data_IF_390034969783
#
_entry.id   IF_390034969783
#
_cell.length_a   1.000
_cell.length_b   1.000
_cell.length_c   1.000
_cell.angle_alpha   90.00
_cell.angle_beta   90.00
_cell.angle_gamma   90.00
#
_symmetry.space_group_name_H-M   'P 1'
#
loop_
_entity.id
_entity.type
_entity.pdbx_description
1 polymer ?
#
# COMPACT_ATOMS: atom_id res chain seq x y z
N UNK A 1 22.87 24.21 4.61
CA UNK A 1 21.32 24.29 4.21
C UNK A 1 21.10 22.96 5.33
N UNK A 2 19.71 23.51 5.63
CA UNK A 2 18.53 22.54 6.38
C UNK A 2 18.36 20.97 6.05
N UNK A 3 19.47 19.65 6.74
CA UNK A 3 19.36 19.05 6.21
C UNK A 3 17.26 18.16 6.49
N UNK A 4 17.28 17.60 5.14
CA UNK A 4 15.20 17.03 5.36
C UNK A 4 15.39 16.36 6.37
N UNK A 5 14.98 15.74 7.29
CA UNK A 5 14.84 15.00 7.91
C UNK A 5 14.03 13.97 6.95
N UNK A 6 14.87 12.39 6.58
CA UNK A 6 14.93 11.82 6.32
C UNK A 6 13.07 10.81 6.31
N UNK A 7 13.16 11.03 7.93
CA UNK A 7 11.50 10.55 7.99
C UNK A 7 10.69 10.95 7.07
N UNK A 8 10.59 12.38 6.54
CA UNK A 8 9.22 12.34 5.86
C UNK A 8 9.90 12.71 4.15
N UNK A 9 11.09 11.99 4.05
CA UNK A 9 11.53 11.76 2.62
C UNK A 9 10.97 10.54 1.46
N UNK A 10 11.64 9.55 2.47
CA UNK A 10 11.38 7.77 2.37
C UNK A 10 9.66 7.68 2.18
N UNK A 11 8.97 7.36 1.41
CA UNK A 11 7.54 6.97 1.57
C UNK A 11 7.31 6.09 2.15
N UNK A 12 8.34 5.13 2.50
CA UNK A 12 8.34 3.47 3.48
C UNK A 12 7.86 4.11 4.90
N UNK A 13 8.45 5.22 5.42
CA UNK A 13 8.41 5.29 7.01
C UNK A 13 7.57 6.69 7.26
N UNK A 14 7.01 7.70 6.28
CA UNK A 14 6.88 9.11 6.34
C UNK A 14 4.89 9.00 6.44
N UNK A 15 4.67 9.16 7.75
CA UNK A 15 3.72 8.79 8.13
C UNK A 15 2.73 10.33 8.30
N UNK A 16 3.43 11.54 7.73
CA UNK A 16 3.04 12.79 7.89
C UNK A 16 2.05 13.09 8.73
N UNK A 17 0.93 13.50 8.98
CA UNK A 17 0.16 14.07 10.14
C UNK A 17 0.16 13.09 11.23
N UNK A 18 0.20 11.88 10.80
CA UNK A 18 0.56 10.62 12.04
C UNK A 18 1.61 10.42 13.29
N UNK A 19 2.59 11.45 12.49
CA UNK A 19 3.68 11.81 13.81
C UNK A 19 2.73 12.18 14.89
N UNK A 20 3.60 12.02 16.03
CA UNK A 20 2.82 12.56 17.34
C UNK A 20 3.66 13.54 17.54
N UNK A 21 3.49 14.36 18.43
CA UNK A 21 4.19 15.38 18.87
C UNK A 21 5.22 15.29 19.21
N UNK A 22 5.81 14.16 20.37
CA UNK A 22 6.79 13.75 20.65
C UNK A 22 7.83 13.25 19.71
N UNK A 23 7.27 12.10 18.36
CA UNK A 23 7.65 12.08 17.34
C UNK A 23 8.50 13.05 16.95
N UNK A 24 7.46 13.81 16.74
CA UNK A 24 7.81 15.25 15.64
C UNK A 24 9.59 16.13 16.29
N UNK A 25 9.34 16.07 17.52
CA UNK A 25 9.98 16.76 18.47
C UNK A 25 11.83 15.63 18.22
N UNK A 26 11.53 14.49 18.47
CA UNK A 26 12.27 13.89 18.28
C UNK A 26 13.19 13.52 17.28
N UNK A 27 12.28 13.36 15.90
CA UNK A 27 12.89 13.40 14.17
C UNK A 27 12.81 15.09 14.47
N UNK A 28 12.83 16.17 14.90
CA UNK A 28 13.22 17.45 13.97
C UNK A 28 12.31 17.94 13.03
N UNK A 29 10.83 17.20 13.09
CA UNK A 29 9.99 17.32 11.94
C UNK A 29 8.66 19.21 13.22
N UNK A 30 9.37 19.28 13.76
CA UNK A 30 8.38 20.15 14.98
C UNK A 30 8.95 21.77 13.80
N UNK A 31 7.17 22.29 13.67
CA UNK A 31 7.27 23.18 12.64
C UNK A 31 7.19 23.01 10.74
N UNK A 32 7.43 21.88 11.22
CA UNK A 32 7.60 21.32 9.59
C UNK A 32 6.39 20.80 8.96
N UNK A 33 5.41 20.59 10.11
CA UNK A 33 4.25 19.66 9.80
C UNK A 33 2.76 20.48 10.15
N UNK A 34 1.54 20.35 9.30
CA UNK A 34 0.40 20.84 10.43
C UNK A 34 0.18 20.60 11.82
N UNK A 35 -0.53 21.54 12.42
CA UNK A 35 -0.34 20.86 13.72
C UNK A 35 -1.43 20.11 14.57
N UNK A 36 -2.36 19.67 13.86
CA UNK A 36 -2.88 18.60 13.64
C UNK A 36 -2.36 17.46 13.50
N UNK A 37 -2.77 16.05 14.63
CA UNK A 37 -2.22 15.29 14.33
C UNK A 37 -3.60 13.98 14.15
N UNK A 38 -3.46 13.23 12.83
CA UNK A 38 -4.30 12.64 12.46
C UNK A 38 -3.97 11.10 12.88
N UNK A 39 -4.76 10.57 12.37
CA UNK A 39 -5.11 8.41 12.64
C UNK A 39 -4.76 8.35 11.05
N UNK A 40 -4.33 7.43 10.57
CA UNK A 40 -4.15 6.75 9.51
C UNK A 40 -5.41 6.27 8.75
N UNK A 41 -6.57 6.26 9.51
CA UNK A 41 -7.91 6.28 8.76
C UNK A 41 -8.46 7.60 8.90
N UNK A 42 -8.02 8.70 9.62
CA UNK A 42 -8.44 9.72 9.22
C UNK A 42 -7.35 10.42 8.08
N UNK A 43 -6.38 10.21 7.75
CA UNK A 43 -5.60 10.55 6.83
C UNK A 43 -6.36 9.67 5.60
N UNK A 44 -6.49 8.78 5.49
CA UNK A 44 -7.47 7.85 4.31
C UNK A 44 -8.39 8.52 4.14
N UNK A 45 -9.66 8.68 4.86
CA UNK A 45 -10.98 9.24 4.55
C UNK A 45 -10.83 10.73 4.10
N UNK A 46 -9.91 11.21 4.55
CA UNK A 46 -9.45 12.61 3.90
C UNK A 46 -8.63 12.62 2.43
N UNK A 47 -8.75 11.59 2.51
CA UNK A 47 -7.49 11.58 0.94
C UNK A 47 -8.82 10.95 -0.06
N UNK A 48 -9.39 10.03 0.19
CA UNK A 48 -10.52 9.39 -0.18
C UNK A 48 -11.44 10.61 -0.56
N UNK A 49 -12.15 11.29 0.54
CA UNK A 49 -12.99 12.65 -0.16
C UNK A 49 -12.40 13.33 -1.14
N UNK A 50 -10.80 13.51 -1.47
CA UNK A 50 -10.14 14.60 -1.95
C UNK A 50 -10.04 13.50 -3.52
N UNK A 51 -10.15 12.61 -3.28
CA UNK A 51 -10.61 11.46 -4.72
C UNK A 51 -11.68 11.99 -5.50
N UNK A 52 -12.40 12.01 -4.57
CA UNK A 52 -13.88 11.83 -4.89
C UNK A 52 -14.16 13.54 -5.63
N UNK A 53 -13.37 14.07 -5.34
CA UNK A 53 -13.77 15.26 -6.07
C UNK A 53 -13.22 15.61 -7.57
N UNK A 54 -12.19 14.31 -8.26
CA UNK A 54 -11.74 14.42 -9.55
C UNK A 54 -13.25 13.91 -10.35
N UNK A 55 -12.85 14.79 -11.63
CA UNK A 55 -14.09 14.16 -12.76
C UNK A 55 -13.36 13.21 -13.68
N UNK A 56 -12.06 13.32 -13.59
CA UNK A 56 -11.17 12.27 -15.03
C UNK A 56 -10.62 11.39 -14.23
N UNK A 57 -10.47 9.95 -14.86
CA UNK A 57 -9.80 9.14 -13.81
C UNK A 57 -8.52 9.05 -14.20
N UNK A 58 -7.65 10.30 -15.09
CA UNK A 58 -6.39 10.40 -15.02
C UNK A 58 -5.83 11.22 -13.86
N UNK A 59 -6.48 12.11 -13.39
CA UNK A 59 -6.30 13.18 -12.69
C UNK A 59 -6.39 12.14 -10.99
N UNK A 60 -7.44 11.08 -11.37
CA UNK A 60 -7.25 10.45 -10.10
C UNK A 60 -6.11 9.65 -10.01
N UNK A 61 -5.12 8.94 -10.76
CA UNK A 61 -4.15 8.63 -10.91
C UNK A 61 -3.10 9.20 -10.73
N UNK A 62 -3.03 10.31 -11.28
CA UNK A 62 -1.85 11.69 -10.54
C UNK A 62 -1.81 11.74 -9.40
N UNK A 63 -3.13 11.63 -8.86
CA UNK A 63 -3.19 11.93 -7.12
C UNK A 63 -2.45 10.78 -6.57
N UNK A 64 -3.08 9.31 -6.44
CA UNK A 64 -3.11 8.24 -6.25
C UNK A 64 -1.32 7.99 -6.48
N UNK A 65 -0.51 8.11 -7.62
CA UNK A 65 0.77 8.44 -8.02
C UNK A 65 1.49 9.02 -7.15
N UNK A 66 1.03 10.37 -6.90
CA UNK A 66 1.94 11.25 -5.71
C UNK A 66 1.36 10.69 -4.47
N UNK A 67 0.21 10.37 -4.18
CA UNK A 67 0.36 9.69 -2.77
C UNK A 67 1.29 8.35 -2.17
N UNK A 68 1.33 7.74 -3.16
CA UNK A 68 1.90 6.58 -3.01
C UNK A 68 3.50 6.98 -3.05
N UNK A 69 3.74 7.96 -4.07
CA UNK A 69 5.17 8.49 -3.89
C UNK A 69 5.73 9.40 -2.24
N UNK A 70 4.81 9.84 -1.45
CA UNK A 70 4.95 10.37 -0.34
C UNK A 70 5.00 9.58 0.68
N UNK A 71 3.35 8.72 0.61
CA UNK A 71 3.01 7.79 1.89
C UNK A 71 2.46 6.50 1.26
N UNK A 72 3.70 5.44 1.67
CA UNK A 72 3.23 4.14 0.58
C UNK A 72 2.13 3.27 1.63
N UNK A 73 2.15 3.68 3.06
CA UNK A 73 1.39 3.23 4.31
C UNK A 73 0.06 3.63 3.68
N UNK A 74 0.24 4.76 3.60
CA UNK A 74 -1.17 5.44 3.19
C UNK A 74 -2.46 5.21 2.19
N UNK A 75 -0.72 5.17 0.89
CA UNK A 75 -1.63 4.70 -0.37
C UNK A 75 -2.47 3.51 -0.51
N UNK A 76 -1.91 1.91 0.19
CA UNK A 76 -2.20 1.39 0.14
C UNK A 76 -3.70 0.86 1.16
N UNK A 77 -3.91 1.67 2.33
CA UNK A 77 -4.85 2.27 3.13
C UNK A 77 -6.20 2.43 2.36
N UNK A 78 -5.49 3.62 1.82
CA UNK A 78 -6.28 4.64 0.85
C UNK A 78 -6.98 3.04 -0.75
N UNK A 79 -5.91 2.58 -0.97
CA UNK A 79 -6.23 1.41 -2.19
C UNK A 79 -7.34 0.69 -1.67
N UNK A 80 -6.94 -0.48 -0.41
CA UNK A 80 -7.48 -1.41 0.09
C UNK A 80 -9.02 -1.29 0.75
N UNK A 81 -9.23 -0.11 1.51
CA UNK A 81 -10.41 0.47 1.64
C UNK A 81 -11.44 0.84 0.56
N UNK A 82 -11.08 1.06 -0.90
CA UNK A 82 -12.00 1.73 -1.84
C UNK A 82 -11.17 0.54 -3.28
N UNK A 83 -11.04 -0.53 -2.98
CA UNK A 83 -10.12 -1.45 -4.00
C UNK A 83 -11.17 -1.73 -5.24
N UNK A 84 -12.37 -2.22 -5.17
CA UNK A 84 -13.28 -2.24 -6.28
C UNK A 84 -13.25 -0.95 -7.21
N UNK A 85 -13.61 0.23 -6.49
CA UNK A 85 -13.43 1.56 -7.15
C UNK A 85 -12.26 1.46 -7.65
N UNK A 86 -11.32 2.16 -7.22
CA UNK A 86 -9.98 2.08 -7.77
C UNK A 86 -9.37 1.22 -7.93
N UNK A 87 -9.27 0.02 -8.41
CA UNK A 87 -8.36 -1.08 -9.24
C UNK A 87 -8.59 -0.70 -10.49
N UNK A 88 -9.46 -0.21 -11.36
CA UNK A 88 -9.36 0.30 -13.01
C UNK A 88 -9.08 1.72 -12.97
N UNK A 89 -8.87 1.96 -12.18
CA UNK A 89 -7.77 3.91 -11.77
C UNK A 89 -6.17 3.43 -12.07
N UNK A 90 -6.37 2.65 -11.00
CA UNK A 90 -4.09 2.31 -10.92
C UNK A 90 -3.66 1.16 -11.54
N UNK A 91 -4.81 -0.30 -12.26
CA UNK A 91 -4.46 -0.78 -13.00
C UNK A 91 -4.58 -0.99 -14.86
N UNK A 92 -4.03 -0.69 -15.17
CA UNK A 92 -4.12 -0.61 -16.97
C UNK A 92 -5.94 -1.33 -17.21
N UNK A 93 -6.38 -0.82 -17.99
CA UNK A 93 -8.14 -1.22 -18.55
C UNK A 93 -8.07 -2.21 -18.82
N UNK A 94 -6.97 -2.69 -19.97
CA UNK A 94 -7.15 -4.13 -20.10
C UNK A 94 -7.04 -5.34 -18.92
N UNK A 95 -6.01 -4.59 -17.66
CA UNK A 95 -6.06 -6.05 -16.58
C UNK A 95 -7.44 -5.76 -15.96
N UNK A 96 -8.13 -4.79 -15.87
CA UNK A 96 -8.52 -4.57 -14.93
C UNK A 96 -10.30 -5.64 -15.36
N UNK A 97 -10.24 -5.67 -17.35
CA UNK A 97 -11.30 -6.64 -17.43
C UNK A 97 -10.79 -8.18 -17.06
N UNK A 98 -9.44 -8.59 -17.07
CA UNK A 98 -8.56 -9.54 -16.66
C UNK A 98 -9.02 -10.21 -14.76
N UNK A 99 -8.95 -9.32 -14.66
CA UNK A 99 -9.24 -9.15 -13.06
C UNK A 99 -10.50 -9.29 -12.61
N UNK A 100 -11.43 -8.92 -12.88
CA UNK A 100 -12.87 -9.29 -13.48
C UNK A 100 -13.61 -10.41 -13.41
N UNK A 101 -12.89 -10.83 -14.75
CA UNK A 101 -13.44 -12.07 -14.85
C UNK A 101 -12.65 -13.11 -14.00
N UNK A 102 -11.15 -12.73 -13.90
CA UNK A 102 -10.58 -14.18 -12.82
C UNK A 102 -11.02 -14.19 -11.14
N UNK A 103 -11.68 -13.23 -11.08
CA UNK A 103 -12.55 -13.04 -10.09
C UNK A 103 -14.18 -13.70 -9.57
N UNK A 104 -14.14 -13.33 -10.93
CA UNK A 104 -15.87 -13.79 -11.43
C UNK A 104 -15.75 -15.25 -11.49
N UNK A 105 -14.67 -16.31 -11.91
CA UNK A 105 -14.40 -17.10 -12.17
C UNK A 105 -14.13 -18.20 -11.09
N UNK A 106 -13.52 -17.28 -10.13
CA UNK A 106 -12.91 -17.85 -8.70
C UNK A 106 -14.25 -18.32 -7.87
N UNK A 107 -14.19 -19.97 -7.45
CA UNK A 107 -15.47 -20.80 -6.65
C UNK A 107 -15.39 -19.71 -5.09
N UNK A 108 -16.09 -19.99 -4.92
CA UNK A 108 -16.26 -19.49 -3.70
C UNK A 108 -15.97 -19.26 -2.26
N UNK A 109 -14.90 -20.23 -2.38
CA UNK A 109 -14.18 -20.72 -1.54
C UNK A 109 -12.74 -19.83 -1.21
N UNK A 110 -12.63 -19.56 -2.60
CA UNK A 110 -11.34 -18.76 -3.58
C UNK A 110 -11.33 -17.66 -2.70
N UNK A 111 -12.49 -16.38 -3.09
CA UNK A 111 -12.80 -14.97 -2.97
C UNK A 111 -12.59 -14.79 -0.92
N UNK A 112 -12.60 -15.99 -0.43
CA UNK A 112 -12.12 -15.40 1.62
C UNK A 112 -10.71 -16.06 1.47
N UNK A 113 -9.77 -16.01 0.72
CA UNK A 113 -8.04 -16.18 1.27
C UNK A 113 -8.03 -15.23 2.18
N UNK A 114 -7.84 -15.52 3.58
CA UNK A 114 -6.84 -14.66 4.56
C UNK A 114 -5.35 -14.75 3.99
N UNK A 115 -5.26 -13.73 4.34
CA UNK A 115 -3.56 -13.30 3.80
C UNK A 115 -2.72 -13.82 4.67
N UNK A 116 -3.12 -14.55 5.49
CA UNK A 116 -1.99 -15.13 6.73
C UNK A 116 -2.14 -16.50 6.19
N UNK A 117 -1.71 -16.86 5.49
CA UNK A 117 -1.12 -18.52 4.85
C UNK A 117 0.00 -18.38 4.89
N UNK A 118 0.83 -19.57 5.81
CA UNK A 118 2.40 -19.86 5.47
C UNK A 118 2.53 -20.30 4.27
N UNK A 119 3.39 -20.25 3.63
CA UNK A 119 3.89 -20.70 2.34
C UNK A 119 4.11 -22.39 2.61
N UNK A 120 3.66 -23.30 2.01
CA UNK A 120 3.43 -24.70 1.67
C UNK A 120 5.27 -25.22 1.32
N UNK A 121 5.55 -26.11 2.84
CA UNK A 121 6.75 -26.29 2.43
C UNK A 121 6.77 -27.39 1.44
N UNK A 122 7.51 -26.90 0.41
CA UNK A 122 7.98 -28.15 -0.73
C UNK A 122 8.64 -29.25 -0.04
N UNK A 123 8.42 -30.77 -0.58
CA UNK A 123 8.99 -32.02 0.08
C UNK A 123 9.89 -32.05 -0.17
N UNK A 124 11.55 -31.84 0.80
CA UNK A 124 12.87 -32.04 0.12
C UNK A 124 12.72 -33.45 -0.12
N UNK A 125 12.97 -33.31 -1.53
CA UNK A 125 13.89 -34.45 -2.60
C UNK A 125 14.93 -34.85 -1.39
N UNK A 126 14.57 -36.20 -1.11
CA UNK A 126 15.56 -37.11 -0.58
C UNK A 126 17.26 -37.27 -1.55
N UNK A 127 18.26 -36.76 -1.03
CA UNK A 127 19.15 -36.67 -1.66
C UNK A 127 19.71 -38.33 -1.44
N UNK A 128 19.33 -39.00 -2.98
CA UNK A 128 20.38 -40.41 -2.69
C UNK A 128 21.74 -40.22 -2.26
N UNK A 129 22.12 -41.27 -1.69
CA UNK A 129 23.59 -41.63 -1.19
C UNK A 129 24.68 -41.87 -2.62
N UNK A 130 25.45 -40.83 -2.09
CA UNK A 130 26.56 -41.47 -3.46
C UNK A 130 27.42 -42.84 -3.38
N UNK A 131 27.65 -43.52 -4.43
CA UNK A 131 28.36 -45.15 -4.31
C UNK A 131 29.46 -45.20 -3.86
N UNK A 132 29.23 -46.15 -2.71
CA UNK A 132 30.70 -46.72 -2.22
C UNK A 132 31.73 -47.10 -3.11
N UNK A 133 32.82 -46.51 -3.53
CA UNK A 133 34.34 -47.44 -3.73
C UNK A 133 34.62 -48.21 -3.46
N UNK A 134 34.78 -49.32 -4.07
CA UNK A 134 35.52 -50.67 -3.56
C UNK A 134 36.74 -50.85 -4.36
#
# INVERSE_FOLDING_TARGET
MSEKPSAITNPLTNRGTAFTREERARLGLTGRLPAAVETLDQQAARAHHQLQGFDRDIDKYVFLDQLHSRNEVLYYKVLTDHLTELLPIVYDPTVGEAIKEVVAGLPPVARRLPVDRPPRRHPRVLRDPAPRAR
#
